data_IF_922607400010
#
_entry.id   IF_922607400010
#
_cell.length_a   1.000
_cell.length_b   1.000
_cell.length_c   1.000
_cell.angle_alpha   90.00
_cell.angle_beta   90.00
_cell.angle_gamma   90.00
#
_symmetry.space_group_name_H-M   'P 1'
#
loop_
_entity.id
_entity.type
_entity.pdbx_description
1 polymer ?
#
# COMPACT_ATOMS: atom_id res chain seq x y z
N UNK A 1 20.19 16.97 17.94
CA UNK A 1 19.67 15.27 18.29
C UNK A 1 20.00 14.70 16.55
N UNK A 2 19.85 13.47 16.86
CA UNK A 2 20.37 12.86 15.20
C UNK A 2 18.34 11.91 15.22
N UNK A 3 18.10 12.52 13.41
CA UNK A 3 16.91 11.80 13.63
C UNK A 3 17.01 10.62 12.77
N UNK A 4 16.75 9.61 13.66
CA UNK A 4 17.08 8.01 13.02
C UNK A 4 15.48 7.65 12.10
N UNK A 5 14.45 8.25 11.77
CA UNK A 5 13.54 7.89 10.99
C UNK A 5 14.68 8.85 9.60
N UNK A 6 14.88 9.94 9.09
CA UNK A 6 15.41 10.33 8.27
C UNK A 6 16.82 9.17 7.62
N UNK A 7 17.80 9.00 8.88
CA UNK A 7 18.90 7.99 8.66
C UNK A 7 18.03 6.61 7.88
N UNK A 8 17.05 6.28 8.55
CA UNK A 8 16.56 4.65 7.84
C UNK A 8 16.06 5.03 6.46
N UNK A 9 15.41 6.10 6.24
CA UNK A 9 14.73 6.60 5.05
C UNK A 9 15.61 6.65 4.01
N UNK A 10 17.08 7.00 3.92
CA UNK A 10 17.56 7.27 3.50
C UNK A 10 18.60 6.16 3.08
N UNK A 11 18.75 5.14 4.24
CA UNK A 11 19.46 4.09 3.84
C UNK A 11 18.05 3.02 3.17
N UNK A 12 17.19 3.06 2.52
CA UNK A 12 16.48 2.28 2.59
C UNK A 12 16.31 2.81 0.75
N UNK A 13 15.85 3.95 0.59
CA UNK A 13 15.84 4.93 -0.54
C UNK A 13 17.21 4.63 -1.39
N UNK A 14 18.46 4.56 -0.93
CA UNK A 14 20.12 4.08 -1.52
C UNK A 14 20.33 2.57 -1.74
N UNK A 15 19.31 1.81 -0.70
CA UNK A 15 20.07 0.50 -1.33
C UNK A 15 18.84 -0.26 -1.37
N UNK A 16 17.30 -0.08 -1.71
CA UNK A 16 16.25 -0.44 -2.32
C UNK A 16 15.30 0.78 -3.15
N UNK A 17 15.57 1.25 -3.96
CA UNK A 17 14.95 2.43 -4.43
C UNK A 17 13.81 2.39 -5.07
N UNK A 18 13.46 0.63 -5.40
CA UNK A 18 12.36 0.40 -6.18
C UNK A 18 12.01 -1.05 -4.84
N UNK A 19 11.21 -0.65 -4.05
CA UNK A 19 10.90 -1.75 -3.15
C UNK A 19 10.34 -3.17 -3.87
N UNK A 20 9.56 -2.85 -4.72
CA UNK A 20 8.99 -4.18 -5.25
C UNK A 20 10.10 -5.16 -5.85
N UNK A 21 11.51 -4.33 -6.92
CA UNK A 21 11.84 -5.43 -6.68
C UNK A 21 13.30 -5.97 -6.09
N UNK A 22 12.64 -6.08 -4.79
CA UNK A 22 13.52 -7.02 -3.87
C UNK A 22 13.50 -8.49 -3.76
N UNK A 23 14.14 -9.04 -3.29
CA UNK A 23 14.03 -10.72 -3.87
C UNK A 23 13.17 -11.28 -3.32
N UNK A 24 12.16 -10.99 -2.23
CA UNK A 24 11.57 -11.65 -1.83
C UNK A 24 10.27 -11.29 -2.07
N UNK A 25 10.16 -9.88 -2.85
CA UNK A 25 8.94 -9.42 -3.65
C UNK A 25 8.48 -9.69 -5.22
N UNK A 26 9.33 -9.75 -5.82
CA UNK A 26 9.94 -10.21 -7.07
C UNK A 26 7.98 -9.30 -8.01
N UNK A 27 8.25 -7.92 -7.45
CA UNK A 27 6.85 -7.18 -8.25
C UNK A 27 5.66 -7.62 -7.57
N UNK A 28 5.84 -8.66 -6.66
CA UNK A 28 3.93 -8.60 -6.21
C UNK A 28 3.38 -7.71 -5.18
N UNK A 29 2.09 -7.40 -5.67
CA UNK A 29 1.82 -6.75 -4.20
C UNK A 29 1.30 -7.49 -3.04
N UNK A 30 1.38 -6.49 -1.79
CA UNK A 30 2.23 -6.81 -0.55
C UNK A 30 1.63 -5.97 0.41
N UNK A 31 1.28 -6.18 1.45
CA UNK A 31 1.33 -5.39 2.75
C UNK A 31 2.09 -4.61 3.21
N UNK A 32 3.81 -5.10 3.46
CA UNK A 32 4.83 -4.89 3.90
C UNK A 32 5.36 -3.86 3.41
N UNK A 33 5.73 -3.59 2.17
CA UNK A 33 6.19 -2.34 1.61
C UNK A 33 5.11 -1.34 1.96
N UNK A 34 4.11 -1.69 1.83
CA UNK A 34 2.78 -0.39 2.06
C UNK A 34 3.12 0.11 3.49
N UNK A 35 3.75 -0.97 4.73
CA UNK A 35 4.07 -0.54 6.07
C UNK A 35 4.98 0.65 6.02
N UNK A 36 5.94 -0.08 5.40
CA UNK A 36 7.54 1.01 5.07
C UNK A 36 6.87 2.07 4.37
N UNK A 37 6.18 2.26 3.45
CA UNK A 37 5.79 3.46 2.89
C UNK A 37 4.86 4.22 3.30
N UNK A 38 4.02 3.57 4.45
CA UNK A 38 3.49 4.88 5.36
C UNK A 38 4.44 5.16 6.47
N UNK A 39 5.29 4.78 6.65
CA UNK A 39 6.66 5.15 7.40
C UNK A 39 7.18 6.45 6.73
N UNK A 40 7.66 6.34 5.35
CA UNK A 40 7.61 7.40 4.27
C UNK A 40 6.82 8.69 4.49
N UNK A 41 5.08 8.30 4.34
CA UNK A 41 4.67 9.53 4.52
C UNK A 41 4.15 10.23 5.84
N UNK A 42 4.60 9.21 6.81
CA UNK A 42 4.67 10.54 8.00
C UNK A 42 5.99 10.81 8.11
N UNK A 43 7.08 10.83 7.64
CA UNK A 43 8.15 11.88 7.06
C UNK A 43 8.00 13.01 6.77
N UNK A 44 7.10 12.46 5.49
CA UNK A 44 6.73 13.41 4.14
C UNK A 44 5.80 14.87 5.30
N UNK A 45 4.80 13.86 5.94
CA UNK A 45 3.82 15.14 6.90
C UNK A 45 4.71 16.11 7.67
N UNK A 46 5.54 15.41 8.41
CA UNK A 46 6.85 16.08 9.33
C UNK A 46 7.55 17.30 8.71
N UNK A 47 8.10 16.74 7.44
CA UNK A 47 8.88 17.62 7.27
C UNK A 47 8.85 18.20 6.40
N UNK A 48 7.75 17.94 5.13
CA UNK A 48 7.80 18.27 3.70
C UNK A 48 8.55 17.89 2.56
N UNK A 49 9.85 17.31 3.09
CA UNK A 49 10.70 17.27 1.80
C UNK A 49 10.36 16.57 0.92
N UNK A 50 9.91 16.71 -0.28
CA UNK A 50 9.60 16.26 -1.51
C UNK A 50 9.99 14.75 -1.64
N UNK A 51 11.58 14.11 -1.68
CA UNK A 51 11.88 13.18 -1.73
C UNK A 51 11.23 12.26 -0.99
N UNK A 52 10.35 12.30 -0.19
CA UNK A 52 9.84 11.32 0.69
C UNK A 52 8.62 10.92 -0.44
N UNK A 53 7.62 12.08 -0.89
CA UNK A 53 6.77 12.26 -1.35
C UNK A 53 6.74 11.11 -2.95
N UNK A 54 7.67 11.59 -3.59
CA UNK A 54 8.54 11.11 -4.45
C UNK A 54 8.66 9.76 -4.55
N UNK A 55 9.51 9.04 -3.49
CA UNK A 55 9.39 7.93 -3.11
C UNK A 55 8.05 7.10 -3.01
N UNK A 56 7.60 7.54 -2.16
CA UNK A 56 6.02 6.82 -1.98
C UNK A 56 5.10 6.77 -3.55
N UNK A 57 5.42 8.08 -4.35
CA UNK A 57 4.21 7.71 -5.62
C UNK A 57 5.46 7.11 -6.22
N UNK A 58 6.73 7.00 -6.83
CA UNK A 58 7.00 5.96 -7.83
C UNK A 58 7.13 4.56 -7.57
N UNK A 59 7.23 4.26 -6.33
CA UNK A 59 6.97 2.81 -5.75
C UNK A 59 4.79 2.71 -5.60
N UNK A 60 4.77 3.40 -6.15
CA UNK A 60 2.89 2.81 -6.19
C UNK A 60 2.40 3.20 -7.06
N UNK A 61 3.29 4.06 -8.00
CA UNK A 61 2.48 3.73 -9.58
C UNK A 61 3.21 2.67 -10.47
N UNK A 62 4.41 1.75 -9.98
CA UNK A 62 4.70 0.88 -10.68
C UNK A 62 3.03 -0.72 -10.42
N UNK A 63 2.12 -0.43 -9.50
CA UNK A 63 1.05 -1.12 -9.15
C UNK A 63 -0.30 -0.85 -9.65
N UNK A 64 -0.41 0.90 -9.55
CA UNK A 64 -1.52 1.44 -9.76
C UNK A 64 -1.45 2.30 -11.05
N UNK A 65 -2.69 1.08 -11.91
CA UNK A 65 -2.36 1.62 -13.41
C UNK A 65 -3.63 3.00 -13.71
N UNK A 66 -3.59 3.78 -15.05
CA UNK A 66 -4.17 4.79 -15.17
C UNK A 66 -5.93 4.36 -14.55
N UNK A 67 -6.12 3.33 -15.07
CA UNK A 67 -7.54 3.12 -15.04
C UNK A 67 -7.97 2.33 -13.44
N UNK A 68 -7.29 2.41 -12.63
CA UNK A 68 -7.10 2.44 -11.40
C UNK A 68 -7.10 0.64 -11.28
N UNK A 69 -7.18 0.31 -11.96
CA UNK A 69 -6.16 -1.45 -11.52
C UNK A 69 -5.13 -1.34 -11.01
N UNK A 70 -5.07 -2.55 -9.91
CA UNK A 70 -3.59 -3.11 -9.24
C UNK A 70 -2.87 -4.16 -10.11
N UNK A 71 -1.92 -3.88 -9.98
CA UNK A 71 -0.97 -5.11 -10.76
C UNK A 71 -0.85 -5.53 -9.61
N UNK A 72 -1.42 -7.27 -10.23
CA UNK A 72 -1.08 -8.39 -8.88
C UNK A 72 -1.85 -8.37 -7.80
N UNK A 73 -3.06 -7.91 -7.69
CA UNK A 73 -3.97 -7.98 -7.38
C UNK A 73 -5.44 -8.45 -7.79
N UNK A 74 -5.91 -9.56 -6.82
CA UNK A 74 -7.03 -10.23 -7.21
C UNK A 74 -8.17 -10.05 -6.23
N UNK A 75 -9.26 -9.56 -6.38
CA UNK A 75 -10.86 -9.68 -5.02
C UNK A 75 -10.94 -11.15 -4.63
N UNK A 76 -10.75 -12.07 -5.79
CA UNK A 76 -10.97 -13.33 -5.40
C UNK A 76 -10.28 -14.25 -4.47
N UNK A 77 -9.31 -13.51 -4.25
CA UNK A 77 -8.41 -13.70 -2.90
C UNK A 77 -8.99 -13.78 -1.54
N UNK A 78 -9.84 -12.48 -1.72
CA UNK A 78 -10.82 -12.23 -0.35
C UNK A 78 -9.21 -12.07 0.83
N UNK A 79 -8.00 -11.23 -0.06
CA UNK A 79 -7.03 -11.49 1.16
C UNK A 79 -7.01 -9.89 1.57
N UNK A 80 -7.22 -9.86 3.13
CA UNK A 80 -7.17 -8.73 3.57
C UNK A 80 -5.90 -7.88 3.52
N UNK A 81 -4.76 -9.00 3.30
CA UNK A 81 -2.78 -8.36 3.73
C UNK A 81 -3.32 -7.07 2.43
N UNK A 82 -3.85 -7.14 1.28
CA UNK A 82 -3.99 -6.48 0.12
C UNK A 82 -4.58 -4.99 0.39
N UNK A 83 -5.91 -4.68 1.16
CA UNK A 83 -5.81 -3.77 1.25
C UNK A 83 -5.29 -2.31 2.25
N UNK A 84 -4.25 -2.82 2.82
CA UNK A 84 -3.22 -2.24 4.04
C UNK A 84 -2.58 -1.38 2.92
N UNK A 85 -1.95 -1.89 2.14
CA UNK A 85 -1.24 -0.81 1.22
C UNK A 85 -2.22 0.60 0.55
N UNK A 86 -3.50 0.45 0.13
CA UNK A 86 -4.09 0.96 -0.29
C UNK A 86 -4.28 2.25 0.65
N UNK A 87 -4.16 2.60 1.89
CA UNK A 87 -3.79 3.73 2.62
C UNK A 87 -3.03 5.00 2.50
N UNK A 88 -2.56 4.92 0.95
CA UNK A 88 -1.07 5.23 0.81
C UNK A 88 -1.99 6.09 -0.46
N UNK A 89 -2.95 6.23 -0.79
CA UNK A 89 -3.78 6.06 -2.28
C UNK A 89 -4.46 7.12 -1.89
N UNK A 90 -4.92 7.80 -0.29
CA UNK A 90 -5.25 9.03 -0.13
C UNK A 90 -4.71 9.89 0.13
N UNK A 91 -3.56 9.95 0.12
CA UNK A 91 -2.58 10.96 0.16
C UNK A 91 -2.47 11.30 -1.04
N UNK A 92 -1.91 10.31 -2.02
CA UNK A 92 -1.29 10.42 -3.11
C UNK A 92 -2.46 11.02 -3.80
N UNK A 93 -3.69 10.85 -4.11
CA UNK A 93 -5.01 11.26 -4.39
C UNK A 93 -5.56 13.16 -4.18
N UNK A 94 -4.91 13.34 -2.80
CA UNK A 94 -4.71 14.63 -2.18
C UNK A 94 -3.81 15.69 -2.83
N UNK A 95 -2.67 14.94 -2.75
CA UNK A 95 -1.67 15.89 -3.16
C UNK A 95 -1.71 16.11 -4.81
N UNK A 96 -2.16 14.92 -5.45
CA UNK A 96 -1.76 14.93 -7.08
C UNK A 96 -2.90 15.50 -7.79
N UNK A 97 -3.96 14.71 -7.60
CA UNK A 97 -5.29 14.85 -7.57
C UNK A 97 -5.43 13.60 -9.03
N UNK A 98 -4.45 12.92 -8.92
CA UNK A 98 -4.63 11.94 -9.91
C UNK A 98 -6.07 10.70 -9.57
N UNK A 99 -7.21 10.69 -10.65
CA UNK A 99 -8.02 9.62 -10.47
C UNK A 99 -7.86 8.35 -10.52
N UNK A 100 -6.67 7.73 -10.65
CA UNK A 100 -6.44 6.62 -10.55
C UNK A 100 -6.20 6.13 -9.13
N UNK A 101 -5.46 7.23 -7.95
CA UNK A 101 -5.79 6.61 -7.11
C UNK A 101 -6.93 6.56 -6.12
N UNK A 102 -8.11 7.16 -6.49
CA UNK A 102 -9.32 7.54 -6.18
C UNK A 102 -10.04 5.98 -6.74
N UNK A 103 -9.92 5.58 -7.74
CA UNK A 103 -10.78 3.87 -8.32
C UNK A 103 -9.89 2.74 -7.75
N UNK A 104 -8.58 2.56 -7.23
CA UNK A 104 -7.97 1.56 -6.58
C UNK A 104 -8.08 1.58 -5.34
N UNK A 105 -8.69 3.13 -5.12
CA UNK A 105 -9.01 2.87 -3.11
C UNK A 105 -10.86 2.53 -3.58
N UNK A 106 -11.21 3.01 -4.23
CA UNK A 106 -13.31 2.42 -4.86
C UNK A 106 -12.94 0.45 -4.82
N UNK A 107 -11.87 0.38 -5.55
CA UNK A 107 -11.75 -0.88 -5.57
C UNK A 107 -11.59 -1.76 -4.62
N UNK A 108 -10.08 -1.59 -3.46
CA UNK A 108 -10.11 -1.94 -2.34
C UNK A 108 -11.41 -2.08 -1.25
N UNK A 109 -12.19 -1.26 -1.64
CA UNK A 109 -13.47 -0.81 -0.73
C UNK A 109 -14.75 -1.41 -1.28
N UNK A 110 -14.17 -1.75 -2.61
CA UNK A 110 -15.40 -2.85 -3.10
C UNK A 110 -15.19 -4.20 -2.71
N UNK A 111 -13.77 -4.77 -2.21
CA UNK A 111 -13.42 -5.70 -1.81
C UNK A 111 -14.17 -5.89 -0.25
N UNK A 112 -13.63 -5.23 0.54
CA UNK A 112 -14.04 -4.84 1.71
C UNK A 112 -15.37 -4.76 2.31
N UNK A 113 -16.51 -4.30 1.15
CA UNK A 113 -17.96 -5.05 1.21
C UNK A 113 -18.71 -6.29 1.27
N UNK A 114 -17.93 -6.80 0.04
CA UNK A 114 -17.99 -8.07 -0.08
C UNK A 114 -17.04 -9.43 0.36
N UNK A 115 -16.35 -8.80 0.89
CA UNK A 115 -15.35 -9.81 1.78
C UNK A 115 -16.55 -10.73 2.54
N UNK A 116 -16.21 -12.19 2.70
CA UNK A 116 -16.47 -12.88 3.39
C UNK A 116 -16.55 -12.71 5.60
N UNK A 117 -17.36 -12.78 6.24
CA UNK A 117 -17.31 -12.47 7.44
C UNK A 117 -17.82 -13.75 8.31
N UNK A 118 -16.96 -13.97 9.94
CA UNK A 118 -17.68 -14.67 10.47
C UNK A 118 -19.03 -14.45 10.92
N UNK A 119 -19.74 -15.64 11.95
CA UNK A 119 -21.40 -15.48 11.49
C UNK A 119 -21.22 -13.98 12.81
N UNK A 120 -20.61 -13.48 13.42
CA UNK A 120 -20.39 -12.41 13.93
C UNK A 120 -20.23 -11.18 13.23
N UNK A 121 -19.48 -11.35 11.84
CA UNK A 121 -19.66 -9.92 11.10
C UNK A 121 -17.65 -9.82 11.12
N UNK A 122 -17.22 -10.01 11.44
CA UNK A 122 -15.47 -10.43 11.73
C UNK A 122 -15.05 -10.86 10.42
N UNK A 123 -14.29 -9.99 9.50
CA UNK A 123 -13.41 -10.37 7.80
C UNK A 123 -12.92 -11.84 8.51
N UNK A 124 -13.00 -12.92 7.16
CA UNK A 124 -11.64 -14.05 7.04
C UNK A 124 -10.57 -13.65 6.95
N UNK A 125 -9.52 -14.16 7.14
CA UNK A 125 -8.40 -12.74 7.08
C UNK A 125 -8.13 -13.65 5.88
N UNK A 126 -8.39 -14.15 5.29
CA UNK A 126 -8.39 -15.17 3.54
C UNK A 126 -9.30 -16.04 2.94
N UNK A 127 -9.64 -15.96 1.99
CA UNK A 127 -10.77 -16.60 1.21
C UNK A 127 -10.41 -18.28 1.50
N UNK A 128 -8.79 -18.23 1.43
CA UNK A 128 -8.42 -20.05 2.12
C UNK A 128 -7.97 -20.51 3.31
N UNK A 129 -8.24 -19.06 4.49
CA UNK A 129 -8.41 -19.11 6.07
C UNK A 129 -9.99 -18.96 5.64
N UNK A 130 -11.06 -19.99 6.29
CA UNK A 130 -12.48 -19.66 6.31
C UNK A 130 -12.49 -19.61 7.96
N UNK A 131 -13.48 -18.79 8.12
CA UNK A 131 -13.38 -18.34 9.66
C UNK A 131 -12.52 -17.99 10.97
N UNK A 132 -11.56 -17.30 10.02
CA UNK A 132 -10.05 -17.37 11.18
C UNK A 132 -10.12 -15.61 10.82
N UNK A 133 -9.77 -14.90 12.24
CA UNK A 133 -9.34 -13.56 12.37
C UNK A 133 -7.90 -13.45 12.87
N UNK A 134 -7.18 -13.06 12.69
CA UNK A 134 -5.96 -12.53 12.88
C UNK A 134 -5.53 -11.29 13.17
#
# INVERSE_FOLDING_TARGET
>A
MENWSKRLAKSIMERTPRLYEEKWYKGKWSYDYGVVLKGFQLLWEQTQEKIYFDFIKDNIDYFVQEDGTIRGYSVEEYNIDHVNTGKLFFLLYKETGEEKYKKAAELLSRQLANHPRTSEGAFWHKEIYPYQIW
#
